data_IF_246618349143
#
_entry.id   IF_246618349143
#
_cell.length_a   1.000
_cell.length_b   1.000
_cell.length_c   1.000
_cell.angle_alpha   90.00
_cell.angle_beta   90.00
_cell.angle_gamma   90.00
#
_symmetry.space_group_name_H-M   'P 1'
#
loop_
_entity.id
_entity.type
_entity.pdbx_description
1 polymer ?
#
# COMPACT_ATOMS: atom_id res chain seq x y z
N UNK A 1 -22.66 -40.70 -28.70
CA UNK A 1 -22.33 -39.71 -30.14
C UNK A 1 -21.59 -38.69 -29.18
N UNK A 2 -20.82 -38.61 -29.08
CA UNK A 2 -19.41 -37.97 -28.54
C UNK A 2 -19.50 -36.37 -29.65
N UNK A 3 -19.84 -34.99 -29.37
CA UNK A 3 -18.43 -34.08 -29.46
C UNK A 3 -18.90 -33.10 -28.50
N UNK A 4 -17.26 -32.59 -27.69
CA UNK A 4 -17.21 -31.29 -26.86
C UNK A 4 -16.74 -30.36 -28.03
N UNK A 5 -17.62 -29.18 -28.04
CA UNK A 5 -16.86 -28.00 -28.86
C UNK A 5 -15.93 -27.34 -27.89
N UNK A 6 -14.53 -27.02 -27.46
CA UNK A 6 -13.81 -26.32 -27.52
C UNK A 6 -14.04 -24.92 -27.82
N UNK A 7 -13.98 -24.17 -26.53
CA UNK A 7 -13.85 -22.59 -26.55
C UNK A 7 -12.46 -22.05 -26.11
N UNK A 8 -11.42 -22.10 -27.04
CA UNK A 8 -9.84 -21.73 -27.08
C UNK A 8 -9.74 -20.15 -26.65
N UNK A 9 -9.28 -19.71 -26.03
CA UNK A 9 -9.09 -18.09 -25.67
C UNK A 9 -7.76 -18.17 -24.84
N UNK A 10 -6.77 -18.37 -25.41
CA UNK A 10 -5.49 -17.85 -24.56
C UNK A 10 -4.58 -16.53 -24.85
N UNK A 11 -4.08 -15.84 -23.89
CA UNK A 11 -3.15 -15.27 -23.92
C UNK A 11 -3.74 -13.37 -23.78
N UNK A 12 -3.56 -13.41 -22.46
CA UNK A 12 -2.82 -12.20 -22.45
C UNK A 12 -1.30 -12.56 -21.28
N UNK A 13 -0.06 -12.96 -21.73
CA UNK A 13 0.91 -12.09 -21.43
C UNK A 13 1.51 -10.62 -21.37
N UNK A 14 1.89 -10.01 -20.35
CA UNK A 14 2.73 -10.48 -19.31
C UNK A 14 2.87 -9.13 -18.30
N UNK A 15 3.60 -8.95 -17.29
CA UNK A 15 4.04 -8.57 -16.41
C UNK A 15 4.70 -8.77 -15.15
N UNK A 16 5.86 -9.69 -14.79
CA UNK A 16 6.92 -9.90 -14.41
C UNK A 16 6.44 -8.14 -13.14
N UNK A 17 6.49 -9.09 -11.53
CA UNK A 17 6.62 -8.45 -10.03
C UNK A 17 5.39 -8.45 -9.38
N UNK A 18 4.95 -9.87 -8.87
CA UNK A 18 3.78 -9.70 -7.62
C UNK A 18 4.53 -11.09 -6.65
N UNK A 19 5.32 -11.85 -6.79
CA UNK A 19 5.63 -13.16 -5.66
C UNK A 19 5.79 -12.35 -4.42
N UNK A 20 5.64 -11.26 -3.87
CA UNK A 20 5.99 -10.19 -2.89
C UNK A 20 4.80 -9.69 -2.65
N UNK A 21 3.40 -10.00 -2.43
CA UNK A 21 2.55 -9.49 -1.92
C UNK A 21 1.63 -10.55 -0.91
N UNK A 22 1.41 -11.92 -1.51
CA UNK A 22 1.26 -12.43 -0.82
C UNK A 22 1.99 -13.01 0.67
N UNK A 23 3.15 -13.22 0.27
CA UNK A 23 4.22 -13.39 1.64
C UNK A 23 4.32 -12.29 2.24
N UNK A 24 4.01 -11.11 2.22
CA UNK A 24 3.29 -10.24 3.04
C UNK A 24 2.46 -9.85 3.63
N UNK A 25 1.06 -10.55 3.16
CA UNK A 25 -0.22 -10.45 3.58
C UNK A 25 0.60 -11.67 5.21
N UNK A 26 0.94 -12.84 4.68
CA UNK A 26 1.23 -13.89 5.69
C UNK A 26 2.12 -12.99 6.99
N UNK A 27 2.86 -12.22 7.26
CA UNK A 27 3.39 -11.45 8.38
C UNK A 27 2.40 -10.38 8.87
N UNK A 28 1.35 -10.27 8.94
CA UNK A 28 0.68 -9.51 9.47
C UNK A 28 -0.73 -10.59 10.39
N UNK A 29 -0.35 -11.27 10.69
CA UNK A 29 -1.08 -12.55 11.81
C UNK A 29 -2.50 -12.82 11.72
N UNK A 30 -2.84 -13.27 9.96
CA UNK A 30 -3.82 -13.49 9.57
C UNK A 30 -4.10 -13.47 8.11
N UNK A 31 -4.76 -13.53 6.94
CA UNK A 31 -5.09 -13.75 6.00
C UNK A 31 -6.03 -12.26 5.85
N UNK A 32 -5.49 -11.03 5.23
CA UNK A 32 -6.18 -9.60 5.18
C UNK A 32 -7.13 -9.96 4.06
N UNK A 33 -8.53 -9.28 4.59
CA UNK A 33 -9.83 -9.75 3.68
C UNK A 33 -9.79 -8.89 1.93
N UNK A 34 -9.74 -9.64 1.11
CA UNK A 34 -10.11 -9.08 0.01
C UNK A 34 -10.51 -8.03 -0.54
N UNK A 35 -11.18 -8.05 0.25
CA UNK A 35 -12.34 -6.88 0.55
C UNK A 35 -11.81 -6.06 1.59
N UNK A 36 -11.31 -6.01 2.09
CA UNK A 36 -10.90 -4.58 2.79
C UNK A 36 -10.09 -4.18 2.02
N UNK A 37 -9.15 -4.79 1.16
CA UNK A 37 -8.17 -4.34 0.33
C UNK A 37 -8.57 -3.53 -0.97
N UNK A 38 -9.74 -4.01 -1.28
CA UNK A 38 -10.17 -3.33 -2.12
C UNK A 38 -10.47 -2.02 -1.73
N UNK A 39 -11.01 -1.72 -0.64
CA UNK A 39 -12.38 -0.54 0.17
C UNK A 39 -11.33 0.44 0.45
N UNK A 40 -10.00 -0.45 0.67
CA UNK A 40 -9.32 0.44 1.32
C UNK A 40 -7.72 0.65 0.25
N UNK A 41 -7.62 0.64 -0.87
CA UNK A 41 -6.87 0.65 -1.84
C UNK A 41 -5.83 1.67 -1.53
N UNK A 42 -6.26 2.97 -1.06
CA UNK A 42 -5.27 4.29 -1.19
C UNK A 42 -4.28 3.88 0.43
N UNK A 43 -4.91 3.09 1.20
CA UNK A 43 -3.95 2.71 2.42
C UNK A 43 -2.89 1.62 2.26
N UNK A 44 -3.53 1.37 1.43
CA UNK A 44 -2.80 -0.10 1.26
C UNK A 44 -1.85 0.00 0.15
N UNK A 45 -1.65 0.76 -0.74
CA UNK A 45 -0.87 1.57 -1.89
C UNK A 45 -0.11 2.07 -1.29
N UNK A 46 -0.14 2.62 0.13
CA UNK A 46 0.97 3.79 1.01
C UNK A 46 1.42 2.79 1.83
N UNK A 47 0.95 1.72 2.53
CA UNK A 47 1.59 0.60 3.10
C UNK A 47 2.56 -0.32 2.28
N UNK A 48 2.64 -0.71 0.68
CA UNK A 48 3.16 -1.15 0.14
C UNK A 48 4.26 0.02 -0.66
N UNK A 49 3.99 1.25 -0.40
CA UNK A 49 5.10 2.38 -1.14
C UNK A 49 5.88 2.22 0.08
N UNK A 50 5.80 2.46 1.27
CA UNK A 50 6.55 2.75 2.61
C UNK A 50 7.20 1.35 2.92
N UNK A 51 6.85 0.20 2.39
CA UNK A 51 7.75 -1.32 2.67
C UNK A 51 9.01 -0.78 1.32
N UNK A 52 8.54 -0.46 0.70
CA UNK A 52 9.51 -0.58 -0.99
C UNK A 52 10.69 0.94 -0.58
N UNK A 53 10.45 1.34 0.29
CA UNK A 53 11.49 2.39 0.68
C UNK A 53 12.21 2.10 1.89
N UNK A 54 11.24 1.11 2.73
CA UNK A 54 12.13 0.77 4.11
C UNK A 54 13.41 -0.21 3.69
N UNK A 55 14.38 0.80 4.51
CA UNK A 55 15.40 0.31 4.58
C UNK A 55 16.40 -0.46 5.99
N UNK A 56 15.89 0.00 6.85
CA UNK A 56 16.18 -0.46 8.41
C UNK A 56 15.22 -0.72 9.35
N UNK A 57 15.16 -1.54 10.25
CA UNK A 57 14.53 -1.95 11.22
C UNK A 57 13.74 -1.28 11.95
N UNK A 58 13.35 -0.39 11.88
CA UNK A 58 12.55 1.05 12.47
C UNK A 58 11.09 1.23 11.29
N UNK A 59 11.98 1.38 10.14
CA UNK A 59 10.71 1.85 8.95
C UNK A 59 10.27 0.38 8.92
N UNK A 60 10.35 -0.94 8.96
CA UNK A 60 9.27 -2.25 8.82
C UNK A 60 9.18 -2.13 10.24
N UNK A 61 9.20 -1.87 11.03
CA UNK A 61 8.53 -1.76 12.19
C UNK A 61 7.31 -0.80 12.32
N UNK A 62 7.40 0.75 11.44
CA UNK A 62 6.63 1.39 10.93
C UNK A 62 5.29 0.99 9.93
N UNK A 63 5.91 0.17 9.04
CA UNK A 63 5.15 -0.53 7.95
C UNK A 63 4.02 -1.03 8.63
N UNK A 64 4.75 -1.96 9.22
CA UNK A 64 3.98 -3.09 9.99
C UNK A 64 2.41 -2.60 10.93
N UNK A 65 3.19 -1.73 12.03
CA UNK A 65 1.73 -0.54 12.52
C UNK A 65 1.07 -0.39 11.13
N UNK A 66 1.38 0.86 10.36
CA UNK A 66 0.55 1.12 9.05
C UNK A 66 -0.27 0.02 8.75
N UNK A 67 0.17 -1.34 8.38
CA UNK A 67 -0.67 -1.88 7.95
C UNK A 67 -1.40 -2.78 8.75
N UNK A 68 -1.56 -2.63 10.15
CA UNK A 68 -2.24 -2.76 11.36
C UNK A 68 -3.28 -1.73 11.32
N UNK A 69 -3.47 -0.85 11.41
CA UNK A 69 -3.90 0.42 11.23
C UNK A 69 -4.95 0.26 9.95
N UNK A 70 -4.60 -0.28 8.72
CA UNK A 70 -5.21 -0.04 7.69
C UNK A 70 -6.33 -1.14 7.73
N UNK A 71 -5.52 -2.27 8.71
CA UNK A 71 -6.65 -3.25 8.77
C UNK A 71 -8.12 -3.50 9.84
N UNK A 72 -7.77 -2.26 10.85
CA UNK A 72 -8.70 -1.61 11.22
C UNK A 72 -9.12 -0.59 11.01
N UNK A 73 -9.23 0.60 10.25
CA UNK A 73 -10.32 1.90 9.97
C UNK A 73 -11.06 1.40 9.33
N UNK A 74 -12.43 2.32 9.25
CA UNK A 74 -13.45 1.90 8.77
C UNK A 74 -13.54 2.54 7.25
N UNK A 75 -12.75 3.56 7.08
CA UNK A 75 -12.27 4.70 5.99
C UNK A 75 -11.29 4.57 5.69
N UNK A 76 -11.48 4.71 3.96
CA UNK A 76 -9.79 5.16 2.89
C UNK A 76 -9.17 6.75 3.17
N UNK A 77 -7.92 6.56 2.96
CA UNK A 77 -7.80 7.60 2.53
C UNK A 77 -8.54 8.53 1.56
N UNK A 78 -9.02 9.88 1.55
CA UNK A 78 -9.88 10.10 0.81
C UNK A 78 -8.46 10.17 -0.81
N UNK A 79 -9.22 10.53 -1.87
CA UNK A 79 -7.96 10.24 -3.11
C UNK A 79 -8.01 11.41 -3.09
N UNK A 80 -8.67 12.93 -2.77
CA UNK A 80 -8.01 14.43 -2.69
C UNK A 80 -6.67 14.07 -1.93
N UNK A 81 -6.16 13.65 -0.77
CA UNK A 81 -5.22 13.43 -0.44
C UNK A 81 -4.14 12.57 -1.03
N UNK A 82 -4.28 11.89 -1.78
CA UNK A 82 -3.35 11.06 -2.50
C UNK A 82 -2.25 11.56 -3.86
N UNK A 83 -2.88 12.96 -3.90
CA UNK A 83 -1.72 13.91 -4.86
C UNK A 83 -0.62 14.21 -3.68
N UNK A 84 -0.32 14.32 -2.56
CA UNK A 84 0.09 14.67 -1.30
C UNK A 84 1.18 13.88 -0.60
N UNK A 85 1.12 12.65 -1.36
CA UNK A 85 2.07 11.16 -1.08
C UNK A 85 2.79 10.87 -2.57
N UNK A 86 2.07 11.55 -3.45
CA UNK A 86 2.72 11.21 -4.71
C UNK A 86 3.47 12.22 -5.19
N UNK A 87 3.67 13.61 -4.49
CA UNK A 87 3.79 14.55 -4.92
C UNK A 87 5.50 14.34 -4.51
N UNK A 88 6.82 14.70 -4.92
CA UNK A 88 8.41 14.40 -3.80
C UNK A 88 8.55 15.93 -3.42
N UNK A 89 7.62 16.84 -3.63
CA UNK A 89 7.56 18.56 -2.60
C UNK A 89 6.88 18.20 -1.41
N UNK A 90 8.10 18.44 -0.49
CA UNK A 90 7.34 19.22 0.64
C UNK A 90 6.31 19.88 0.89
N UNK A 91 4.97 19.68 0.92
CA UNK A 91 3.92 20.41 1.34
C UNK A 91 3.16 20.58 3.01
N UNK A 92 3.27 21.45 2.82
CA UNK A 92 2.37 21.68 4.47
C UNK A 92 1.28 21.26 4.60
N UNK A 93 1.11 20.23 5.37
CA UNK A 93 -0.27 19.53 6.02
C UNK A 93 -1.13 20.42 6.14
N UNK A 94 -2.08 21.20 5.21
CA UNK A 94 -2.83 22.14 6.10
C UNK A 94 -4.00 21.30 7.01
N UNK A 95 -4.36 21.76 8.31
CA UNK A 95 -4.94 20.72 9.60
C UNK A 95 -6.80 20.01 8.95
N UNK A 96 -6.68 18.91 9.01
CA UNK A 96 -7.15 18.25 8.79
C UNK A 96 -7.40 17.76 8.00
N UNK A 97 -6.39 17.62 6.87
CA UNK A 97 -6.58 16.80 5.80
C UNK A 97 -6.31 15.42 5.90
N UNK A 98 -5.32 14.55 6.75
CA UNK A 98 -5.24 13.51 6.69
C UNK A 98 -6.14 12.93 8.01
N UNK A 99 -6.24 12.15 8.43
CA UNK A 99 -6.62 11.14 9.79
C UNK A 99 -5.38 11.55 11.00
N UNK A 100 -5.89 12.22 12.27
CA UNK A 100 -4.75 11.65 13.18
C UNK A 100 -3.78 10.62 13.31
N UNK A 101 -4.68 9.79 13.29
CA UNK A 101 -3.94 8.75 13.07
C UNK A 101 -2.84 8.04 11.90
N UNK A 102 -3.52 8.63 11.05
CA UNK A 102 -2.06 8.55 9.68
C UNK A 102 -1.12 9.53 9.19
N UNK A 103 -1.14 10.74 10.37
CA UNK A 103 -0.20 11.65 10.19
C UNK A 103 1.43 11.49 10.39
N UNK A 104 1.64 10.37 11.71
CA UNK A 104 2.77 9.90 12.14
C UNK A 104 3.69 9.37 10.63
N UNK A 105 2.81 8.30 10.09
CA UNK A 105 2.85 7.58 9.06
C UNK A 105 3.15 8.71 7.79
N UNK A 106 2.96 9.44 7.18
CA UNK A 106 2.55 10.38 6.36
C UNK A 106 4.49 10.85 6.93
N UNK A 107 4.60 11.29 8.13
CA UNK A 107 5.87 12.07 8.54
C UNK A 107 7.06 11.36 8.19
N UNK A 108 6.66 9.97 8.52
CA UNK A 108 7.71 8.75 8.40
C UNK A 108 8.23 8.84 6.43
N UNK A 109 7.36 8.64 6.04
CA UNK A 109 7.05 8.35 4.44
C UNK A 109 7.87 9.62 3.58
N UNK A 110 7.68 10.52 4.17
CA UNK A 110 8.62 12.02 3.77
C UNK A 110 9.95 11.85 4.42
N UNK A 111 10.19 11.25 5.07
CA UNK A 111 11.39 11.22 5.84
C UNK A 111 12.04 9.76 5.01
N UNK A 112 11.61 9.14 4.77
CA UNK A 112 11.96 7.92 3.73
C UNK A 112 12.17 8.56 2.22
N UNK A 113 11.13 8.90 1.46
CA UNK A 113 11.49 9.52 0.41
C UNK A 113 12.96 10.32 0.33
N UNK A 114 13.13 11.27 1.45
CA UNK A 114 13.96 11.92 1.55
C UNK A 114 15.27 11.53 1.75
N UNK A 115 15.67 10.62 2.39
CA UNK A 115 16.68 9.41 2.44
C UNK A 115 17.29 8.74 1.09
N UNK A 116 15.72 8.27 0.37
CA UNK A 116 16.20 7.98 -0.26
C UNK A 116 16.68 8.50 -1.93
N UNK A 117 16.23 10.10 -1.93
CA UNK A 117 16.61 10.80 -2.77
C UNK A 117 18.06 11.68 -2.34
N UNK A 118 18.55 11.51 -1.67
CA UNK A 118 19.80 11.76 -0.82
C UNK A 118 20.80 10.69 -1.35
N UNK A 119 20.67 9.22 -1.41
CA UNK A 119 21.36 7.61 -1.49
C UNK A 119 21.81 7.97 -3.35
#
# INVERSE_FOLDING_TARGET
MSTLTLAKRSRTRSLQGSMAYEKVLELADGPIDPDLIRRHENLFWLCREMERLSEDVIDREICKRLRQIAGRVEEDLPAEVMPLFRSREEQDLPAGQLPEAILPFYRHYRFMLKRRARA
#
